data_IF_969827157518
#
_entry.id   IF_969827157518
#
_cell.length_a   1.000
_cell.length_b   1.000
_cell.length_c   1.000
_cell.angle_alpha   90.00
_cell.angle_beta   90.00
_cell.angle_gamma   90.00
#
_symmetry.space_group_name_H-M   'P 1'
#
loop_
_entity.id
_entity.type
_entity.pdbx_description
1 polymer ?
#
# COMPACT_ATOMS: atom_id res chain seq x y z
N UNK A 1 -8.97 -1.02 32.39
CA UNK A 1 -8.28 -1.88 30.86
C UNK A 1 -9.05 -2.47 30.99
N UNK A 2 -9.59 -2.30 29.41
CA UNK A 2 -10.68 -3.70 28.57
C UNK A 2 -9.77 -4.91 28.87
N UNK A 3 -10.56 -5.78 28.63
CA UNK A 3 -10.18 -7.12 29.21
C UNK A 3 -9.37 -7.95 27.51
N UNK A 4 -8.43 -8.77 27.77
CA UNK A 4 -7.31 -9.09 27.07
C UNK A 4 -8.51 -9.95 25.79
N UNK A 5 -8.85 -10.92 26.48
CA UNK A 5 -10.48 -11.62 25.96
C UNK A 5 -10.81 -10.56 24.83
N UNK A 6 -12.00 -9.91 25.48
CA UNK A 6 -12.68 -9.03 24.71
C UNK A 6 -11.39 -8.03 23.16
N UNK A 7 -10.15 -7.71 23.66
CA UNK A 7 -9.62 -7.11 22.78
C UNK A 7 -9.51 -8.16 21.42
N UNK A 8 -9.20 -9.48 21.79
CA UNK A 8 -8.87 -10.63 20.98
C UNK A 8 -10.18 -10.69 19.66
N UNK A 9 -10.87 -11.08 20.39
CA UNK A 9 -12.75 -11.25 19.81
C UNK A 9 -12.99 -9.79 18.84
N UNK A 10 -12.50 -8.64 19.25
CA UNK A 10 -12.91 -7.83 18.70
C UNK A 10 -11.92 -7.36 17.56
N UNK A 11 -10.35 -7.77 17.39
CA UNK A 11 -9.73 -8.09 16.86
C UNK A 11 -10.00 -8.69 15.00
N UNK A 12 -10.61 -10.17 16.12
CA UNK A 12 -10.74 -11.08 14.61
C UNK A 12 -12.01 -11.05 14.40
N UNK A 13 -12.78 -10.23 14.98
CA UNK A 13 -14.16 -9.75 14.11
C UNK A 13 -14.01 -8.61 13.17
N UNK A 14 -13.29 -8.25 13.24
CA UNK A 14 -12.65 -6.86 12.64
C UNK A 14 -11.86 -7.78 11.08
N UNK A 15 -11.01 -8.42 11.43
CA UNK A 15 -9.84 -9.36 10.14
C UNK A 15 -10.96 -10.26 9.82
N UNK A 16 -11.94 -10.81 10.14
CA UNK A 16 -13.68 -11.33 9.26
C UNK A 16 -14.00 -10.42 8.63
N UNK A 17 -14.56 -9.42 9.06
CA UNK A 17 -15.20 -8.34 8.44
C UNK A 17 -14.25 -7.71 6.89
N UNK A 18 -12.96 -8.07 6.59
CA UNK A 18 -12.41 -7.31 5.93
C UNK A 18 -12.71 -8.56 4.67
N UNK A 19 -13.36 -9.85 5.05
CA UNK A 19 -13.82 -10.67 4.17
C UNK A 19 -15.63 -10.65 3.35
N UNK A 20 -15.89 -9.08 3.67
CA UNK A 20 -17.65 -8.80 3.29
C UNK A 20 -17.33 -8.93 2.03
N UNK A 21 -18.19 -9.31 1.31
CA UNK A 21 -19.01 -9.01 0.11
C UNK A 21 -19.56 -7.35 0.17
N UNK A 22 -20.08 -6.56 1.36
CA UNK A 22 -20.40 -4.92 1.29
C UNK A 22 -19.68 -4.65 1.65
N UNK A 23 -18.71 -3.58 0.55
CA UNK A 23 -18.14 -2.48 0.66
C UNK A 23 -17.93 -1.60 2.10
N UNK A 24 -18.77 -1.04 2.53
CA UNK A 24 -19.29 -0.13 3.09
C UNK A 24 -18.92 -1.43 4.79
N UNK A 25 -18.93 -2.41 4.52
CA UNK A 25 -18.46 -2.50 5.64
C UNK A 25 -17.04 -3.49 6.21
N UNK A 26 -16.82 -3.71 5.24
CA UNK A 26 -15.11 -3.86 4.85
C UNK A 26 -14.33 -2.70 5.22
N UNK A 27 -14.74 -1.38 4.20
CA UNK A 27 -14.15 -0.06 4.46
C UNK A 27 -14.26 0.52 6.02
N UNK A 28 -15.49 0.14 6.57
CA UNK A 28 -15.48 0.82 7.98
C UNK A 28 -14.69 -0.35 8.80
N UNK A 29 -14.62 -1.61 8.55
CA UNK A 29 -13.79 -2.32 9.55
C UNK A 29 -12.11 -2.16 8.97
N UNK A 30 -11.41 -1.65 7.85
CA UNK A 30 -10.24 -1.22 7.40
C UNK A 30 -9.84 0.16 8.58
N UNK A 31 -10.78 0.65 8.45
CA UNK A 31 -10.58 2.61 9.52
C UNK A 31 -10.32 2.44 10.67
N UNK A 32 -11.11 1.19 11.52
CA UNK A 32 -11.23 0.88 12.92
C UNK A 32 -10.07 -0.14 13.02
N UNK A 33 -9.68 -0.80 12.08
CA UNK A 33 -8.47 -1.73 12.44
C UNK A 33 -7.02 -0.91 12.71
N UNK A 34 -7.33 0.47 11.50
CA UNK A 34 -6.02 1.23 11.50
C UNK A 34 -5.75 1.99 12.92
N UNK A 35 -7.06 2.65 13.43
CA UNK A 35 -7.00 3.28 14.65
C UNK A 35 -6.22 2.38 15.64
N UNK A 36 -6.90 1.07 15.84
CA UNK A 36 -6.61 -0.10 17.02
C UNK A 36 -5.23 -0.40 16.16
N UNK A 37 -4.42 -0.37 15.17
CA UNK A 37 -3.52 -0.65 15.32
C UNK A 37 -2.17 0.54 15.32
N UNK A 38 -2.41 1.79 15.18
CA UNK A 38 -1.83 2.88 15.57
C UNK A 38 -1.31 3.12 17.11
N UNK A 39 -2.39 2.22 18.09
CA UNK A 39 -2.14 2.07 19.52
C UNK A 39 -1.78 0.35 19.75
N UNK A 40 -2.35 0.09 19.43
CA UNK A 40 -1.56 -1.43 20.07
C UNK A 40 -0.03 -2.03 18.88
N UNK A 41 -0.10 -1.52 17.92
CA UNK A 41 1.17 -1.85 17.06
C UNK A 41 2.76 -1.16 17.70
N UNK A 42 2.85 0.13 18.20
CA UNK A 42 3.63 0.42 18.80
C UNK A 42 3.84 0.05 20.21
N UNK A 43 3.01 -0.35 20.85
CA UNK A 43 2.72 -1.25 22.28
C UNK A 43 2.73 -3.19 21.91
N UNK A 44 3.31 -3.24 20.93
CA UNK A 44 3.33 -4.82 20.44
C UNK A 44 2.63 -5.63 21.11
N UNK A 45 1.21 -4.62 20.95
CA UNK A 45 -0.13 -6.03 21.53
C UNK A 45 -0.94 -6.91 20.18
N UNK A 46 0.00 -6.40 18.99
CA UNK A 46 -0.99 -7.21 17.69
C UNK A 46 -0.01 -7.40 16.61
N UNK A 47 0.86 -8.21 17.23
CA UNK A 47 2.02 -8.45 16.44
C UNK A 47 1.88 -9.10 14.72
N UNK A 48 0.81 -9.82 14.90
CA UNK A 48 0.55 -10.92 14.15
C UNK A 48 -0.67 -9.72 12.69
N UNK A 49 -0.87 -8.86 13.22
CA UNK A 49 -1.64 -7.75 12.37
C UNK A 49 -1.21 -7.93 10.59
N UNK A 50 0.45 -7.41 10.24
CA UNK A 50 0.75 -7.05 9.15
C UNK A 50 1.25 -8.55 8.24
N UNK A 51 1.60 -9.55 9.14
CA UNK A 51 1.82 -11.37 8.94
C UNK A 51 0.26 -11.43 8.60
N UNK A 52 -0.82 -10.98 9.11
CA UNK A 52 -2.21 -11.89 8.72
C UNK A 52 -3.04 -10.77 6.88
N UNK A 53 -2.52 -9.65 7.18
CA UNK A 53 -2.67 -8.82 5.67
C UNK A 53 -1.68 -8.88 4.43
N UNK A 54 -0.59 -9.15 4.83
CA UNK A 54 0.00 -10.26 3.50
C UNK A 54 -0.50 -11.11 3.39
N UNK A 55 -0.63 -12.28 4.34
CA UNK A 55 -1.85 -13.58 3.90
C UNK A 55 -3.08 -13.36 2.89
N UNK A 56 -3.50 -12.56 3.38
CA UNK A 56 -4.47 -11.94 2.64
C UNK A 56 -4.17 -11.87 1.07
N UNK A 57 -2.91 -11.03 0.53
CA UNK A 57 -3.04 -11.12 -0.50
C UNK A 57 -2.22 -12.29 -1.05
N UNK A 58 -0.98 -12.91 -0.81
CA UNK A 58 -0.26 -13.86 -1.54
C UNK A 58 -1.43 -15.62 -1.98
N UNK A 59 -2.64 -15.89 -0.54
CA UNK A 59 -3.26 -16.72 -0.51
C UNK A 59 -4.24 -16.97 -1.83
N UNK A 60 -4.16 -18.00 -2.76
CA UNK A 60 -4.67 -18.33 -3.60
C UNK A 60 -6.02 -18.13 -4.12
N UNK A 61 -6.62 -18.28 -2.94
CA UNK A 61 -8.12 -18.27 -2.99
C UNK A 61 -8.82 -17.09 -2.16
N UNK A 62 -7.63 -16.44 -1.92
CA UNK A 62 -8.42 -14.99 -1.52
C UNK A 62 -9.04 -14.19 -2.84
N UNK A 63 -10.44 -13.37 -2.25
CA UNK A 63 -10.93 -13.39 -3.18
C UNK A 63 -10.48 -11.82 -3.79
N UNK A 64 -11.15 -11.25 -4.75
CA UNK A 64 -11.11 -10.11 -4.84
C UNK A 64 -10.88 -8.58 -4.30
N UNK A 65 -12.42 -8.89 -4.03
CA UNK A 65 -13.06 -8.19 -2.37
C UNK A 65 -11.83 -8.00 -1.21
N UNK A 66 -11.33 -8.95 -0.85
CA UNK A 66 -10.78 -9.05 0.08
C UNK A 66 -8.95 -8.60 0.17
N UNK A 67 -9.01 -9.07 -1.23
CA UNK A 67 -7.48 -8.19 -1.65
C UNK A 67 -7.72 -6.53 -1.41
N UNK A 68 -8.54 -6.17 -2.21
CA UNK A 68 -9.02 -4.71 -2.20
C UNK A 68 -8.82 -3.98 -0.70
N UNK A 69 -10.03 -5.01 0.38
CA UNK A 69 -9.62 -4.28 1.79
C UNK A 69 -8.79 -4.55 2.80
N UNK A 70 -7.70 -5.17 2.37
CA UNK A 70 -6.14 -5.79 2.56
C UNK A 70 -5.65 -4.25 2.21
N UNK A 71 -5.56 -4.05 0.99
CA UNK A 71 -4.79 -2.91 0.76
C UNK A 71 -5.12 -1.70 0.77
N UNK A 72 -6.20 -1.26 1.01
CA UNK A 72 -7.06 -0.14 1.87
C UNK A 72 -6.53 -0.42 3.59
N UNK A 73 -6.66 -1.49 3.92
CA UNK A 73 -6.55 -1.80 5.72
C UNK A 73 -4.61 -1.15 5.77
N UNK A 74 -3.68 -1.74 4.80
CA UNK A 74 -2.82 -1.43 5.04
C UNK A 74 -2.48 0.12 4.75
N UNK A 75 -2.86 0.60 3.65
CA UNK A 75 -3.11 2.46 3.34
C UNK A 75 -3.75 3.15 4.77
N UNK A 76 -4.42 2.59 5.37
CA UNK A 76 -4.80 3.18 6.68
C UNK A 76 -3.85 3.14 7.72
N UNK A 77 -3.29 1.87 7.95
CA UNK A 77 -2.44 1.72 8.74
C UNK A 77 -0.89 2.57 8.69
N UNK A 78 -0.71 2.50 7.14
CA UNK A 78 0.46 3.42 6.72
C UNK A 78 0.60 4.76 7.42
N UNK A 79 -0.98 5.23 7.04
CA UNK A 79 -1.03 7.21 7.77
C UNK A 79 -1.46 6.83 9.25
N UNK A 80 -1.88 6.32 9.70
CA UNK A 80 -1.93 6.45 11.20
C UNK A 80 -0.70 5.70 12.65
N UNK A 81 0.40 4.83 11.38
CA UNK A 81 1.22 4.71 12.85
C UNK A 81 2.60 5.73 11.89
N UNK A 82 3.89 5.49 12.65
CA UNK A 82 5.15 6.12 12.49
C UNK A 82 5.80 5.52 12.29
N UNK A 83 7.00 6.01 11.44
CA UNK A 83 7.87 4.82 10.64
C UNK A 83 8.62 4.21 11.81
N UNK A 84 9.00 4.78 12.73
CA UNK A 84 9.59 4.69 14.23
C UNK A 84 9.09 2.97 14.75
N UNK A 85 7.62 2.52 13.93
CA UNK A 85 6.81 1.76 15.71
C UNK A 85 6.42 0.21 14.62
N UNK A 86 7.12 0.46 13.14
CA UNK A 86 7.32 -1.06 12.49
C UNK A 86 8.87 -1.42 12.66
N UNK A 87 8.93 -2.75 12.24
CA UNK A 87 10.13 -3.36 12.55
C UNK A 87 10.61 -3.75 10.46
N UNK A 88 11.22 -3.45 10.19
CA UNK A 88 12.32 -3.88 9.07
C UNK A 88 11.44 -4.64 8.15
N UNK A 89 10.82 -6.08 9.02
CA UNK A 89 10.14 -7.08 8.30
C UNK A 89 9.11 -6.94 7.65
N UNK A 90 8.43 -5.75 8.95
CA UNK A 90 7.07 -5.89 8.78
C UNK A 90 7.15 -4.69 7.91
N UNK A 91 8.00 -3.25 6.98
CA UNK A 91 7.74 -3.05 6.12
C UNK A 91 8.17 -3.43 4.75
N UNK A 92 8.93 -4.68 5.27
CA UNK A 92 9.34 -5.58 3.70
C UNK A 92 7.81 -6.24 3.62
N UNK A 93 6.55 -6.49 4.38
CA UNK A 93 5.79 -7.33 4.59
C UNK A 93 4.44 -6.41 3.40
N UNK A 94 4.73 -5.50 4.24
CA UNK A 94 3.57 -3.93 3.76
C UNK A 94 4.37 -3.86 2.03
N UNK A 95 5.50 -3.85 1.88
CA UNK A 95 5.85 -3.28 0.72
C UNK A 95 5.33 -4.58 -0.44
N UNK A 96 5.57 -5.53 0.11
CA UNK A 96 5.44 -7.07 -0.90
C UNK A 96 4.08 -7.08 -0.90
N UNK A 97 3.51 -6.88 -0.16
CA UNK A 97 1.52 -6.86 -0.30
C UNK A 97 1.03 -5.69 -0.66
N UNK A 98 1.73 -3.76 -1.31
CA UNK A 98 1.42 -3.14 -2.21
C UNK A 98 1.98 -3.37 -3.26
N UNK A 99 3.34 -3.85 -3.46
CA UNK A 99 3.95 -3.75 -4.76
C UNK A 99 3.22 -5.07 -5.58
N UNK A 100 2.80 -6.12 -4.84
CA UNK A 100 1.95 -7.07 -5.59
C UNK A 100 1.01 -6.30 -6.31
N UNK A 101 0.26 -6.02 -5.34
CA UNK A 101 -1.45 -5.53 -5.36
C UNK A 101 -1.55 -4.42 -6.99
N UNK A 102 -0.13 -3.73 -7.17
CA UNK A 102 -0.31 -3.34 -8.37
C UNK A 102 -0.15 -3.90 -10.06
N UNK A 103 0.14 -4.81 -9.31
CA UNK A 103 0.53 -5.94 -10.76
C UNK A 103 -1.03 -5.94 -12.15
N UNK A 104 -0.70 -5.25 -13.00
CA UNK A 104 -1.46 -5.05 -14.26
C UNK A 104 -2.27 -6.77 -14.57
N UNK A 105 -1.23 -7.54 -14.04
CA UNK A 105 -1.86 -8.99 -15.20
C UNK A 105 -2.34 -9.77 -14.60
N UNK A 106 -2.67 -9.55 -12.73
CA UNK A 106 -3.41 -10.12 -11.78
C UNK A 106 -3.93 -9.52 -11.06
N UNK A 107 -4.11 -8.34 -11.14
CA UNK A 107 -5.24 -7.67 -10.52
C UNK A 107 -6.30 -6.59 -11.28
N UNK A 108 -7.24 -6.34 -10.74
CA UNK A 108 -8.29 -5.43 -11.25
C UNK A 108 -7.97 -3.85 -10.81
N UNK A 109 -8.63 -2.82 -11.76
CA UNK A 109 -8.19 -1.64 -11.76
C UNK A 109 -8.30 -1.34 -10.11
N UNK A 110 -9.65 -2.03 -9.32
CA UNK A 110 -9.93 -1.72 -7.87
C UNK A 110 -9.03 -1.53 -7.26
N UNK A 111 -8.12 -3.05 -6.98
CA UNK A 111 -6.89 -3.58 -5.78
C UNK A 111 -6.16 -2.66 -6.39
N UNK A 112 -5.76 -2.07 -7.83
CA UNK A 112 -4.30 -1.64 -8.21
C UNK A 112 -4.80 -0.33 -7.31
N UNK A 113 -5.55 0.68 -7.77
CA UNK A 113 -5.97 1.51 -7.12
C UNK A 113 -5.63 1.58 -5.36
N UNK A 114 -5.79 0.97 -5.03
CA UNK A 114 -5.94 0.89 -3.42
C UNK A 114 -4.35 0.48 -3.34
N UNK A 115 -4.22 -0.13 -3.79
CA UNK A 115 -2.43 -0.86 -4.10
C UNK A 115 -1.80 0.83 -4.22
N UNK A 116 -1.90 1.37 -5.54
CA UNK A 116 -1.09 2.57 -5.55
C UNK A 116 -1.16 3.43 -4.52
N UNK A 117 -2.99 3.40 -3.69
CA UNK A 117 -3.04 4.36 -2.29
C UNK A 117 -2.33 4.27 -1.49
N UNK A 118 -2.04 2.96 -1.42
CA UNK A 118 -1.18 2.28 0.16
C UNK A 118 -0.02 2.55 -0.10
N UNK A 119 0.86 2.62 -1.62
CA UNK A 119 2.39 2.51 -1.35
C UNK A 119 2.36 4.25 -1.12
N UNK A 120 1.48 5.21 -1.50
CA UNK A 120 1.78 6.58 -1.09
C UNK A 120 2.29 6.59 0.15
N UNK A 121 0.93 6.22 1.50
CA UNK A 121 1.26 5.95 2.70
C UNK A 121 2.54 5.80 2.86
N UNK A 122 2.90 4.45 2.36
CA UNK A 122 3.81 3.73 3.00
C UNK A 122 5.35 4.09 2.50
N UNK A 123 5.32 5.08 1.13
CA UNK A 123 7.03 5.77 0.82
C UNK A 123 7.70 6.14 2.40
N UNK A 124 6.94 6.84 3.36
CA UNK A 124 7.52 7.01 4.41
C UNK A 124 8.67 6.18 5.00
N UNK A 125 8.22 5.04 4.62
CA UNK A 125 8.77 3.53 5.52
C UNK A 125 9.81 3.30 5.16
N UNK A 126 9.78 3.35 3.59
CA UNK A 126 10.63 2.59 2.36
C UNK A 126 12.13 3.06 2.36
N UNK A 127 12.47 3.62 3.30
CA UNK A 127 13.90 3.84 3.64
C UNK A 127 14.99 3.06 2.99
N UNK A 128 14.98 2.13 3.38
CA UNK A 128 15.71 1.00 3.65
C UNK A 128 15.60 0.20 2.28
N UNK A 129 14.50 -0.10 2.30
CA UNK A 129 14.20 -0.26 0.99
C UNK A 129 14.71 0.19 -0.78
N UNK A 130 14.28 1.58 -0.27
CA UNK A 130 15.24 2.59 -1.39
C UNK A 130 16.52 2.39 -1.84
N UNK A 131 17.32 1.82 -0.27
CA UNK A 131 18.72 1.50 -0.59
C UNK A 131 18.88 0.56 -1.02
N UNK A 132 18.33 -0.25 -0.77
CA UNK A 132 18.62 -2.04 -1.64
C UNK A 132 18.56 -1.67 -3.04
N UNK A 133 19.25 -1.87 -3.87
CA UNK A 133 19.09 -2.04 -5.28
C UNK A 133 17.61 -3.18 -5.90
N UNK A 134 17.73 -3.88 -5.35
CA UNK A 134 17.31 -5.10 -5.42
C UNK A 134 15.55 -4.69 -5.52
N UNK A 135 15.45 -4.29 -4.02
CA UNK A 135 13.98 -3.68 -3.64
C UNK A 135 13.79 -2.58 -4.83
N UNK A 136 13.97 -1.60 -4.81
CA UNK A 136 14.11 -0.52 -5.37
C UNK A 136 14.09 -0.77 -7.10
N UNK A 137 14.55 -1.31 -7.55
CA UNK A 137 14.46 -1.73 -8.99
C UNK A 137 13.15 -2.20 -9.08
N UNK A 138 12.84 -3.44 -7.94
CA UNK A 138 11.40 -3.62 -7.90
C UNK A 138 9.96 -2.79 -8.25
N UNK A 139 10.11 -1.81 -6.86
CA UNK A 139 9.11 -0.28 -6.33
C UNK A 139 8.83 -0.05 -7.31
N UNK A 140 10.44 0.58 -8.29
CA UNK A 140 10.13 1.83 -9.33
C UNK A 140 9.77 1.01 -10.85
N UNK A 141 10.29 -0.31 -11.16
CA UNK A 141 9.37 -0.95 -11.95
C UNK A 141 8.10 -1.18 -12.18
N UNK A 142 7.25 -1.40 -11.02
CA UNK A 142 5.66 -1.57 -10.92
C UNK A 142 5.59 -0.16 -10.63
N UNK A 143 5.86 0.97 -10.34
CA UNK A 143 5.58 2.21 -10.09
C UNK A 143 5.30 3.23 -11.77
N UNK A 144 6.59 2.76 -12.49
CA UNK A 144 6.47 3.18 -13.92
C UNK A 144 5.46 2.59 -14.76
N UNK A 145 5.39 1.45 -14.30
CA UNK A 145 4.66 0.42 -14.83
C UNK A 145 3.00 0.90 -15.09
N UNK A 146 2.88 1.12 -14.09
CA UNK A 146 1.36 1.72 -13.36
C UNK A 146 1.35 3.23 -13.94
N UNK A 147 2.17 3.91 -14.22
CA UNK A 147 2.05 5.36 -14.87
C UNK A 147 1.65 5.53 -15.98
N UNK A 148 1.65 4.35 -16.55
CA UNK A 148 0.64 4.00 -18.12
C UNK A 148 -0.22 3.25 -17.57
N UNK A 149 -1.23 3.35 -16.90
CA UNK A 149 -2.25 2.69 -16.61
C UNK A 149 -3.30 3.63 -17.44
N UNK A 150 -4.32 2.47 -18.18
CA UNK A 150 -5.26 2.97 -18.56
C UNK A 150 -6.68 3.94 -17.78
N UNK A 151 -6.81 3.88 -16.49
CA UNK A 151 -7.36 4.45 -15.62
C UNK A 151 -6.57 5.60 -15.69
N UNK A 152 -7.58 6.82 -15.44
CA UNK A 152 -7.17 7.72 -15.21
C UNK A 152 -6.83 8.16 -14.04
N UNK A 153 -7.30 7.73 -13.05
CA UNK A 153 -7.25 7.62 -11.20
C UNK A 153 -5.92 7.48 -10.73
N UNK A 154 -5.67 5.56 -11.49
CA UNK A 154 -4.40 5.48 -11.12
C UNK A 154 -3.30 5.72 -11.57
N UNK A 155 -3.23 6.52 -12.55
CA UNK A 155 -2.33 7.31 -13.07
C UNK A 155 -2.17 8.66 -12.38
N UNK A 156 -2.85 9.30 -11.91
CA UNK A 156 -3.09 10.01 -10.83
C UNK A 156 -2.34 9.48 -9.60
N UNK A 157 -3.11 9.31 -9.00
CA UNK A 157 -2.36 8.46 -7.75
C UNK A 157 -0.57 7.59 -7.53
N UNK A 158 0.03 7.36 -8.92
CA UNK A 158 0.93 6.98 -9.37
C UNK A 158 1.86 7.95 -9.07
N UNK A 159 1.45 9.32 -10.25
CA UNK A 159 2.07 10.56 -10.39
C UNK A 159 2.19 10.96 -8.60
N UNK A 160 1.33 10.93 -7.98
CA UNK A 160 1.83 11.42 -6.49
C UNK A 160 2.70 10.87 -5.70
N UNK A 161 2.65 9.28 -6.18
CA UNK A 161 3.90 8.62 -5.44
C UNK A 161 4.95 8.72 -6.27
N UNK A 162 5.00 8.89 -7.40
CA UNK A 162 6.44 9.75 -8.23
C UNK A 162 6.71 10.79 -7.47
N UNK A 163 6.40 11.77 -7.05
CA UNK A 163 6.40 13.33 -6.96
C UNK A 163 7.09 12.79 -5.41
N UNK A 164 6.41 12.04 -4.78
CA UNK A 164 7.03 12.00 -3.68
C UNK A 164 8.00 10.99 -3.07
N UNK A 165 8.48 9.75 -4.08
CA UNK A 165 9.42 9.23 -4.15
C UNK A 165 11.02 9.86 -5.10
N UNK A 166 10.69 11.10 -5.94
CA UNK A 166 11.19 12.16 -6.27
C UNK A 166 12.09 13.22 -4.90
N UNK A 167 10.95 13.36 -4.07
CA UNK A 167 11.02 13.96 -3.23
C UNK A 167 12.36 13.60 -2.07
N UNK A 168 11.76 12.44 -1.73
CA UNK A 168 12.16 11.86 -0.26
C UNK A 168 13.65 10.82 -1.05
N UNK A 169 13.59 10.31 -2.10
CA UNK A 169 14.75 9.32 -2.63
C UNK A 169 15.86 9.87 -3.62
N UNK A 170 15.44 11.05 -3.98
CA UNK A 170 16.60 11.88 -5.36
C UNK A 170 17.78 11.39 -5.55
N UNK A 171 18.78 10.72 -4.46
CA UNK A 171 19.45 10.79 -4.50
C UNK A 171 20.25 8.83 -5.04
N UNK A 172 18.67 7.90 -5.14
CA UNK A 172 19.09 7.26 -5.64
C UNK A 172 18.15 6.57 -6.60
N UNK A 173 17.39 7.76 -7.36
CA UNK A 173 16.45 7.43 -8.64
C UNK A 173 17.40 7.75 -9.99
N UNK A 174 18.55 8.24 -9.76
CA UNK A 174 19.38 8.72 -11.36
C UNK A 174 18.79 7.51 -12.08
N UNK A 175 19.58 5.98 -11.92
CA UNK A 175 19.46 5.07 -12.96
C UNK A 175 17.77 5.12 -13.37
N UNK A 176 16.77 6.01 -13.04
CA UNK A 176 15.75 5.60 -14.05
C UNK A 176 15.18 7.11 -14.37
N UNK A 177 16.02 7.98 -14.26
CA UNK A 177 15.88 9.70 -14.30
C UNK A 177 14.95 10.13 -15.86
N UNK A 178 15.77 8.99 -16.99
CA UNK A 178 15.18 8.96 -18.26
C UNK A 178 13.90 8.62 -18.49
N UNK A 179 13.61 7.38 -17.48
CA UNK A 179 11.99 6.17 -18.06
C UNK A 179 11.19 7.99 -16.96
N UNK A 180 11.86 8.48 -16.08
CA UNK A 180 10.80 9.76 -15.08
C UNK A 180 10.72 10.79 -16.29
N UNK A 181 11.45 11.72 -16.89
CA UNK A 181 11.32 12.33 -17.41
C UNK A 181 10.22 12.20 -18.98
N UNK A 182 10.56 10.63 -19.49
CA UNK A 182 9.84 10.30 -20.46
C UNK A 182 8.33 10.44 -20.32
N UNK A 183 7.90 9.61 -19.17
CA UNK A 183 6.49 9.65 -18.08
C UNK A 183 6.29 11.23 -18.05
N UNK A 184 6.68 11.90 -17.62
CA UNK A 184 6.15 13.12 -16.76
C UNK A 184 6.13 13.93 -18.29
N UNK A 185 7.32 14.13 -18.76
CA UNK A 185 6.53 15.05 -20.53
C UNK A 185 5.97 14.72 -21.40
N UNK A 186 5.36 13.06 -21.16
CA UNK A 186 4.37 12.76 -21.98
C UNK A 186 3.10 13.11 -21.22
N UNK A 187 3.02 13.11 -20.12
CA UNK A 187 1.93 13.49 -18.74
C UNK A 187 1.28 14.95 -19.27
N UNK A 188 2.32 15.97 -18.91
CA UNK A 188 2.22 17.01 -19.08
C UNK A 188 1.46 17.69 -20.88
N UNK A 189 1.92 16.65 -21.44
CA UNK A 189 1.36 17.01 -22.92
C UNK A 189 0.54 16.28 -23.50
N UNK A 190 0.24 15.10 -23.46
CA UNK A 190 -1.16 13.97 -23.70
C UNK A 190 -2.33 13.89 -22.87
N UNK A 191 -1.67 13.99 -21.45
CA UNK A 191 -2.77 13.15 -20.26
C UNK A 191 -3.66 14.49 -20.48
N UNK A 192 -4.86 13.64 -19.10
CA UNK A 192 -5.84 14.44 -18.63
C UNK A 192 -4.99 15.31 -17.55
N UNK A 193 -5.82 16.54 -17.23
CA UNK A 193 -5.26 17.80 -16.47
C UNK A 193 -4.94 17.16 -14.70
N UNK A 194 -6.04 16.73 -14.40
CA UNK A 194 -5.97 16.14 -13.20
C UNK A 194 -4.31 15.09 -12.97
N UNK A 195 -3.64 14.58 -14.32
CA UNK A 195 -2.44 13.76 -14.48
C UNK A 195 -1.50 14.70 -14.60
N UNK A 196 -1.36 15.97 -15.48
CA UNK A 196 -0.65 16.71 -16.07
C UNK A 196 -0.26 17.63 -14.91
#
# INVERSE_FOLDING_TARGET
SIDASVKSQIKESLMRTLRSLTQEAWHTSAQVIAKIAGIEVPRKEWPDLIGSLLNNMTQADSSASLKQATLETLGYVCEEISHQELEQNEVNAILTAVVQGMNLAQHTAEIRLAATKALYNALGFAQTNFQNEMERNYIMKMVCETATSQEVEIRQATYECLVDIASMYYEVIEPYMQTLFELTSKAVKEDEETVA
#
